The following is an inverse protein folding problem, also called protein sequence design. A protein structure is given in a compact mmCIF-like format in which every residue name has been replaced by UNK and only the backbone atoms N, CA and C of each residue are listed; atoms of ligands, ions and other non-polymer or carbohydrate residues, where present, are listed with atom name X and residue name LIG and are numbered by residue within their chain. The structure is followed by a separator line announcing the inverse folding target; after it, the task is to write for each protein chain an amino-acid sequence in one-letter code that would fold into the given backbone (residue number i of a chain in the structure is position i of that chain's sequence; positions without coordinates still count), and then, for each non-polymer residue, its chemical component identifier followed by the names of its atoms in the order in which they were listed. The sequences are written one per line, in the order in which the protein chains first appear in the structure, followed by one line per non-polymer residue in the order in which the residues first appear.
data_IF_874426412821
#
_entry.id   IF_874426412821
#
_cell.length_a   1.000
_cell.length_b   1.000
_cell.length_c   1.000
_cell.angle_alpha   90.00
_cell.angle_beta   90.00
_cell.angle_gamma   90.00
#
_symmetry.space_group_name_H-M   'P 1'
#
loop_
_entity.id
_entity.type
_entity.pdbx_description
1 polymer ?
#
# COMPACT_ATOMS: atom_id res chain seq x y z
N UNK A 1 -7.31 32.71 -20.00
CA UNK A 1 -5.92 31.77 -18.85
C UNK A 1 -6.34 30.32 -18.77
N UNK A 2 -6.49 29.20 -19.66
CA UNK A 2 -6.65 27.99 -19.35
C UNK A 2 -6.18 27.02 -18.24
N UNK A 3 -7.22 26.39 -17.30
CA UNK A 3 -6.66 25.96 -15.87
C UNK A 3 -5.38 24.50 -16.36
N UNK A 4 -4.14 24.76 -15.92
CA UNK A 4 -3.38 23.42 -16.16
C UNK A 4 -4.38 21.77 -15.77
N UNK A 5 -5.38 22.33 -15.44
CA UNK A 5 -5.91 20.98 -14.39
C UNK A 5 -6.77 20.22 -15.31
N UNK A 6 -6.75 20.74 -16.83
CA UNK A 6 -7.74 19.93 -17.71
C UNK A 6 -6.86 19.18 -18.88
N UNK A 7 -5.43 19.01 -18.89
CA UNK A 7 -4.40 17.99 -19.81
C UNK A 7 -4.05 17.34 -19.18
N UNK A 8 -4.59 15.88 -19.45
CA UNK A 8 -4.19 14.92 -18.98
C UNK A 8 -4.29 14.70 -17.03
N UNK A 9 -5.71 15.27 -16.74
CA UNK A 9 -5.73 15.99 -15.45
C UNK A 9 -6.58 14.50 -14.56
N UNK A 10 -7.10 13.50 -15.27
CA UNK A 10 -7.24 12.00 -14.83
C UNK A 10 -6.21 11.21 -14.90
N UNK A 11 -5.41 11.42 -15.92
CA UNK A 11 -3.77 10.60 -15.42
C UNK A 11 -3.41 10.70 -13.88
N UNK A 12 -2.99 9.23 -13.25
CA UNK A 12 -2.69 9.47 -12.17
C UNK A 12 -1.42 8.02 -12.32
N UNK A 13 -0.32 8.71 -11.32
CA UNK A 13 0.98 8.16 -11.09
C UNK A 13 0.33 6.58 -11.00
N UNK A 14 1.25 5.62 -11.36
CA UNK A 14 0.57 4.14 -11.20
C UNK A 14 -0.68 3.36 -11.74
N UNK A 15 -0.65 3.99 -12.37
CA UNK A 15 -1.91 3.69 -13.52
C UNK A 15 -1.96 3.23 -14.61
N UNK A 16 -2.31 1.75 -14.81
CA UNK A 16 -2.20 1.51 -15.99
C UNK A 16 -2.92 2.17 -17.11
N UNK A 17 -2.11 2.23 -18.55
CA UNK A 17 -2.96 2.57 -19.89
C UNK A 17 -2.26 1.67 -20.70
N UNK A 18 -3.10 2.37 -21.44
CA UNK A 18 -2.69 1.75 -23.32
C UNK A 18 -2.17 2.90 -24.23
N UNK A 19 -0.70 2.57 -24.59
CA UNK A 19 -0.23 3.20 -25.60
C UNK A 19 0.03 2.80 -26.63
N UNK A 20 0.26 3.67 -27.50
CA UNK A 20 0.67 3.30 -28.80
C UNK A 20 2.20 3.97 -29.21
N UNK A 21 3.71 2.83 -29.81
CA UNK A 21 4.83 3.37 -29.58
C UNK A 21 4.49 4.34 -30.92
N UNK A 22 5.55 5.22 -31.13
CA UNK A 22 5.20 6.08 -32.35
C UNK A 22 6.77 6.59 -33.31
N UNK A 23 7.65 6.08 -32.23
CA UNK A 23 9.15 6.38 -33.02
C UNK A 23 10.13 5.79 -31.79
N UNK A 24 11.30 5.20 -32.13
CA UNK A 24 12.16 4.59 -31.65
C UNK A 24 13.64 5.90 -31.40
N UNK A 25 13.86 6.06 -30.12
CA UNK A 25 15.30 6.88 -29.76
C UNK A 25 16.71 5.73 -29.11
N UNK A 26 17.72 6.54 -29.06
CA UNK A 26 18.49 6.04 -28.64
C UNK A 26 18.22 5.52 -26.95
N UNK A 27 17.60 6.24 -26.51
CA UNK A 27 17.42 6.09 -25.15
C UNK A 27 16.24 5.19 -24.71
N UNK A 28 15.64 4.86 -25.74
CA UNK A 28 14.07 4.27 -25.39
C UNK A 28 12.76 4.14 -26.44
N UNK A 29 11.86 4.82 -26.09
CA UNK A 29 10.74 5.51 -27.11
C UNK A 29 9.79 6.14 -26.95
N UNK A 30 9.21 7.07 -28.04
CA UNK A 30 8.62 7.91 -27.92
C UNK A 30 6.68 7.26 -27.83
N UNK A 31 5.88 7.71 -27.23
CA UNK A 31 4.89 6.89 -27.32
C UNK A 31 3.48 7.97 -27.40
N UNK A 32 2.02 7.16 -28.21
CA UNK A 32 1.28 8.16 -27.29
C UNK A 32 -0.01 7.45 -26.70
N UNK A 33 -0.24 8.15 -25.45
CA UNK A 33 -1.58 7.54 -24.81
C UNK A 33 -2.61 7.39 -24.96
N UNK A 34 -3.66 6.35 -25.48
CA UNK A 34 -4.79 5.99 -25.72
C UNK A 34 -5.41 6.98 -24.56
N UNK A 35 -6.09 8.14 -25.29
CA UNK A 35 -7.23 8.78 -24.32
C UNK A 35 -6.66 10.47 -23.96
N UNK A 36 -5.10 10.10 -24.47
CA UNK A 36 -4.13 11.03 -23.84
C UNK A 36 -3.54 12.29 -24.95
N UNK A 37 -3.92 11.87 -26.05
CA UNK A 37 -3.04 12.21 -27.17
C UNK A 37 -2.40 13.55 -27.44
N UNK A 38 -3.48 14.07 -26.80
CA UNK A 38 -2.82 15.51 -26.49
C UNK A 38 -1.52 16.32 -25.71
N UNK A 39 -0.63 14.77 -24.78
CA UNK A 39 0.25 14.76 -23.80
C UNK A 39 0.89 13.65 -24.51
N UNK A 40 2.50 14.54 -24.75
CA UNK A 40 3.92 13.73 -24.92
C UNK A 40 3.80 12.70 -23.88
N UNK A 41 4.21 11.46 -24.28
CA UNK A 41 4.74 10.26 -23.69
C UNK A 41 5.46 9.70 -24.16
N UNK A 42 6.92 9.20 -23.18
CA UNK A 42 7.77 8.06 -23.31
C UNK A 42 8.27 7.06 -22.56
N UNK A 43 8.82 6.32 -23.20
CA UNK A 43 9.21 4.93 -22.19
C UNK A 43 10.72 5.21 -22.23
N UNK A 44 11.42 4.97 -21.53
CA UNK A 44 13.18 4.92 -21.39
C UNK A 44 13.24 3.30 -21.34
N UNK A 45 14.55 3.04 -21.99
CA UNK A 45 15.09 1.66 -22.42
C UNK A 45 15.17 1.37 -21.13
N UNK A 46 15.47 1.95 -19.61
CA UNK A 46 15.23 1.55 -18.32
C UNK A 46 14.55 1.33 -17.84
N UNK A 47 13.10 1.02 -18.68
CA UNK A 47 11.81 1.05 -18.25
C UNK A 47 10.83 0.15 -19.32
N UNK A 48 11.98 -0.60 -19.69
CA UNK A 48 11.61 -1.72 -20.73
C UNK A 48 12.17 -3.13 -20.06
N UNK A 49 11.45 -4.29 -20.18
CA UNK A 49 11.91 -5.51 -19.83
C UNK A 49 13.22 -5.93 -20.66
N UNK A 50 14.62 -6.17 -20.73
CA UNK A 50 15.46 -6.93 -21.20
C UNK A 50 15.18 -7.94 -21.77
N UNK A 51 14.98 -8.59 -22.84
CA UNK A 51 15.04 -10.62 -22.91
C UNK A 51 16.49 -11.06 -22.52
N UNK A 52 17.39 -10.25 -22.63
CA UNK A 52 18.78 -10.06 -22.70
C UNK A 52 19.29 -10.25 -21.35
N UNK A 53 18.34 -9.96 -20.20
CA UNK A 53 18.88 -9.49 -19.05
C UNK A 53 19.81 -8.18 -18.58
N UNK A 54 20.01 -7.22 -19.47
CA UNK A 54 20.14 -6.43 -19.31
C UNK A 54 19.68 -5.22 -18.17
N UNK A 55 20.38 -4.28 -17.90
CA UNK A 55 19.81 -3.55 -16.92
C UNK A 55 18.95 -2.38 -17.39
N UNK A 56 18.77 -1.90 -19.16
CA UNK A 56 18.36 -1.81 -20.08
C UNK A 56 17.98 -2.30 -21.13
N UNK A 57 17.11 -2.24 -21.80
CA UNK A 57 16.68 -3.03 -22.93
C UNK A 57 17.66 -2.47 -23.85
N UNK A 58 18.03 -2.78 -25.16
CA UNK A 58 18.81 -2.60 -26.21
C UNK A 58 17.39 -2.14 -27.39
N UNK A 59 17.87 -1.78 -28.46
CA UNK A 59 17.03 -1.56 -29.29
C UNK A 59 16.14 -1.83 -29.73
N UNK A 60 16.66 -2.97 -30.55
CA UNK A 60 16.05 -4.74 -30.56
C UNK A 60 15.24 -4.87 -29.99
N UNK A 61 14.74 -4.85 -28.42
CA UNK A 61 14.13 -4.63 -27.84
C UNK A 61 13.04 -4.34 -27.21
N UNK A 62 12.99 -3.36 -28.29
CA UNK A 62 12.09 -2.33 -28.05
C UNK A 62 10.49 -3.26 -28.84
N UNK A 63 9.52 -2.23 -28.20
CA UNK A 63 8.22 -2.72 -28.53
C UNK A 63 8.06 -1.94 -30.05
N UNK A 64 7.90 -2.70 -31.50
CA UNK A 64 7.54 -2.09 -32.64
C UNK A 64 6.66 -1.04 -32.90
N UNK A 65 7.47 -0.15 -33.66
CA UNK A 65 6.40 1.20 -34.14
C UNK A 65 5.02 0.98 -34.74
N UNK A 66 4.00 1.44 -34.07
CA UNK A 66 2.49 1.08 -34.35
C UNK A 66 1.94 0.27 -33.40
N UNK A 67 2.78 -0.87 -32.95
CA UNK A 67 2.57 -1.19 -31.36
C UNK A 67 1.54 -0.76 -30.56
N UNK A 68 0.59 -1.21 -29.62
CA UNK A 68 -0.07 -1.27 -28.51
C UNK A 68 0.44 -2.05 -27.74
N UNK A 69 0.97 -1.20 -26.57
CA UNK A 69 1.02 -1.98 -25.33
C UNK A 69 0.27 -1.07 -24.11
N UNK A 70 0.44 -2.17 -22.74
CA UNK A 70 -0.16 -2.12 -21.91
C UNK A 70 1.19 -1.24 -20.92
N UNK A 71 1.26 0.09 -20.45
CA UNK A 71 2.41 0.32 -19.58
C UNK A 71 1.66 1.16 -18.11
N UNK A 72 2.67 1.36 -17.56
CA UNK A 72 2.34 2.51 -16.03
C UNK A 72 2.58 3.33 -16.37
N UNK A 73 1.71 4.71 -15.78
CA UNK A 73 1.89 6.04 -16.01
C UNK A 73 3.42 6.07 -14.54
N UNK A 74 4.75 6.25 -15.07
CA UNK A 74 5.61 6.58 -14.17
C UNK A 74 5.69 7.13 -13.59
N UNK A 75 5.48 8.55 -14.07
CA UNK A 75 5.99 10.35 -13.44
C UNK A 75 5.20 10.76 -14.65
N UNK A 76 4.81 12.14 -14.05
CA UNK A 76 3.66 13.10 -15.05
C UNK A 76 4.44 14.08 -14.52
N UNK A 77 5.58 14.56 -15.75
CA UNK A 77 6.70 15.89 -15.12
C UNK A 77 5.57 16.95 -15.72
N UNK A 78 5.22 17.89 -15.09
CA UNK A 78 4.89 19.29 -15.02
C UNK A 78 5.70 20.28 -14.59
N UNK A 79 6.39 20.42 -14.20
CA UNK A 79 7.38 21.11 -14.13
C UNK A 79 7.74 22.52 -15.01
N UNK A 80 8.02 21.98 -16.39
CA UNK A 80 7.92 23.17 -17.35
C UNK A 80 6.67 22.61 -18.85
N UNK A 81 5.90 23.38 -19.37
CA UNK A 81 4.96 22.83 -20.16
C UNK A 81 5.95 22.60 -21.54
N UNK A 82 5.29 22.02 -22.61
CA UNK A 82 4.66 20.59 -22.30
C UNK A 82 4.52 20.02 -21.24
N UNK A 83 3.26 19.31 -20.67
CA UNK A 83 3.27 18.01 -19.67
C UNK A 83 4.33 16.74 -20.35
N UNK A 84 4.53 16.42 -19.77
CA UNK A 84 5.72 15.05 -20.04
C UNK A 84 5.16 13.95 -19.37
N UNK A 85 4.54 12.64 -19.71
CA UNK A 85 4.35 11.87 -19.27
C UNK A 85 5.44 10.31 -19.52
N UNK A 86 6.23 9.90 -18.44
CA UNK A 86 6.81 8.98 -18.61
C UNK A 86 6.40 7.64 -17.95
N UNK A 87 6.51 6.64 -19.30
CA UNK A 87 5.94 5.58 -18.99
C UNK A 87 6.80 4.24 -18.50
N UNK A 88 6.15 3.32 -17.79
CA UNK A 88 6.95 1.95 -17.56
C UNK A 88 6.49 0.95 -18.40
N UNK A 89 7.37 0.18 -19.01
CA UNK A 89 6.26 -1.17 -19.57
C UNK A 89 6.74 -2.40 -18.69
N UNK A 90 8.01 -2.56 -17.92
CA UNK A 90 8.37 -3.63 -17.13
C UNK A 90 7.48 -4.38 -16.18
N UNK A 91 7.13 -5.79 -16.31
CA UNK A 91 6.65 -6.55 -15.99
C UNK A 91 5.87 -6.57 -14.47
N UNK A 92 7.19 -5.98 -13.68
CA UNK A 92 7.15 -5.80 -12.29
C UNK A 92 6.44 -4.34 -12.44
N UNK A 93 6.25 -4.18 -12.40
CA UNK A 93 5.74 -2.33 -12.55
C UNK A 93 4.20 -2.14 -12.97
N UNK A 94 3.78 -3.51 -14.18
CA UNK A 94 2.64 -3.84 -14.60
C UNK A 94 1.91 -4.53 -12.99
N UNK A 95 2.60 -5.10 -12.80
CA UNK A 95 1.90 -5.99 -12.15
C UNK A 95 1.75 -4.98 -10.47
N UNK A 96 3.21 -4.05 -10.16
CA UNK A 96 2.52 -3.70 -8.87
C UNK A 96 3.57 -2.39 -9.08
N UNK A 97 3.18 -1.44 -9.21
CA UNK A 97 4.00 -0.08 -9.18
C UNK A 97 4.69 0.43 -7.94
N UNK A 98 5.74 0.70 -7.58
CA UNK A 98 6.27 1.14 -6.24
C UNK A 98 7.17 2.62 -6.21
N UNK A 99 7.00 3.69 -5.76
CA UNK A 99 8.22 4.74 -5.56
C UNK A 99 8.52 5.10 -4.27
N UNK A 100 10.11 5.61 -4.15
CA UNK A 100 10.61 5.83 -2.82
C UNK A 100 9.53 6.83 -2.23
N UNK A 101 9.30 6.99 -1.06
CA UNK A 101 8.62 7.49 -0.60
C UNK A 101 9.42 9.11 -0.05
N UNK A 102 9.11 9.93 -0.37
CA UNK A 102 9.96 11.20 -0.28
C UNK A 102 9.74 11.43 1.37
N UNK A 103 9.02 11.07 1.94
CA UNK A 103 9.11 11.37 3.54
C UNK A 103 10.38 10.28 4.10
N UNK A 104 10.09 8.98 3.76
CA UNK A 104 10.68 8.26 4.79
C UNK A 104 11.99 7.09 4.19
N UNK A 105 12.09 7.11 2.38
CA UNK A 105 12.81 6.40 1.67
C UNK A 105 12.16 4.85 1.54
N UNK A 106 11.61 4.56 2.20
CA UNK A 106 10.87 2.82 2.13
C UNK A 106 10.33 2.94 0.76
N UNK A 107 9.76 2.48 0.16
CA UNK A 107 9.51 2.05 -0.97
C UNK A 107 7.66 2.17 -0.47
N UNK A 108 6.69 2.72 -1.43
CA UNK A 108 5.11 2.89 -1.06
C UNK A 108 4.37 2.53 -2.63
N UNK A 109 3.56 1.80 -2.38
CA UNK A 109 2.85 1.11 -3.53
C UNK A 109 2.21 2.41 -4.29
N UNK A 110 2.07 2.46 -5.22
CA UNK A 110 1.63 3.56 -5.94
C UNK A 110 0.30 2.99 -7.07
N UNK A 111 0.08 1.90 -7.75
CA UNK A 111 -0.64 0.84 -8.24
C UNK A 111 -2.41 1.14 -7.17
N UNK A 112 -3.51 1.02 -7.93
CA UNK A 112 -4.47 0.94 -7.30
C UNK A 112 -4.93 -0.32 -5.74
N UNK A 113 -5.30 0.37 -5.05
CA UNK A 113 -5.44 -0.32 -3.71
C UNK A 113 -3.93 -0.22 -2.65
N UNK A 114 -2.77 0.18 -3.61
CA UNK A 114 -1.77 0.54 -3.08
C UNK A 114 -1.83 1.52 -2.16
N UNK A 115 -0.65 1.57 -0.76
CA UNK A 115 -0.72 3.16 0.40
C UNK A 115 -0.25 4.10 -0.17
N UNK A 116 0.53 4.17 -1.18
CA UNK A 116 0.75 5.51 -1.74
C UNK A 116 -0.04 6.43 -1.95
N UNK A 117 0.81 7.62 -2.16
CA UNK A 117 0.11 9.16 -2.79
C UNK A 117 1.04 9.72 -3.82
N UNK A 118 0.37 10.77 -4.36
CA UNK A 118 1.44 11.22 -5.43
C UNK A 118 1.15 12.33 -4.75
N UNK A 119 1.92 13.37 -4.72
CA UNK A 119 1.69 15.15 -4.07
C UNK A 119 2.41 15.85 -4.97
N UNK A 120 1.78 16.77 -5.77
CA UNK A 120 2.21 17.88 -6.18
C UNK A 120 1.48 19.17 -5.42
N UNK A 121 3.27 19.79 -5.67
CA UNK A 121 3.58 20.74 -4.69
C UNK A 121 3.67 22.11 -6.13
N UNK A 122 2.56 23.34 -5.86
CA UNK A 122 2.58 24.49 -6.67
C UNK A 122 3.15 25.82 -6.17
N UNK A 123 3.49 26.44 -6.81
CA UNK A 123 3.91 28.10 -6.23
C UNK A 123 1.86 28.69 -6.66
N UNK A 124 1.73 29.52 -6.26
CA UNK A 124 0.42 29.69 -7.32
C UNK A 124 0.92 31.37 -7.91
N UNK A 125 2.16 31.14 -8.27
CA UNK A 125 2.80 32.66 -8.92
C UNK A 125 4.03 32.09 -9.88
N UNK A 126 4.00 30.47 -10.32
CA UNK A 126 4.50 29.69 -11.17
C UNK A 126 3.84 29.09 -11.86
N UNK A 127 4.53 28.96 -13.13
CA UNK A 127 3.89 27.81 -14.40
C UNK A 127 4.10 26.23 -13.87
N UNK A 128 4.63 25.99 -13.07
CA UNK A 128 5.27 24.77 -12.77
C UNK A 128 4.98 23.82 -11.66
N UNK A 129 4.59 22.32 -11.35
CA UNK A 129 4.83 22.04 -10.04
C UNK A 129 6.02 20.46 -9.87
N UNK A 130 6.23 20.57 -8.72
CA UNK A 130 6.97 19.39 -8.20
C UNK A 130 6.07 18.50 -7.73
N UNK A 131 6.74 17.01 -7.64
CA UNK A 131 5.80 16.01 -7.89
C UNK A 131 6.49 14.56 -6.88
N UNK A 132 6.51 14.49 -5.59
CA UNK A 132 7.20 13.14 -4.73
C UNK A 132 5.39 12.36 -4.81
N UNK A 133 6.13 10.95 -4.71
CA UNK A 133 5.36 9.77 -3.79
C UNK A 133 5.39 9.58 -2.87
N UNK A 134 4.34 9.67 -1.39
CA UNK A 134 4.58 9.24 -0.07
C UNK A 134 3.44 8.51 0.36
N UNK A 135 3.79 7.47 1.22
CA UNK A 135 3.09 6.91 1.74
C UNK A 135 1.68 7.71 2.72
N UNK A 136 0.13 7.50 2.66
CA UNK A 136 -0.45 8.05 3.08
C UNK A 136 -0.26 8.65 4.38
N UNK A 137 0.03 7.43 5.20
CA UNK A 137 0.47 7.60 6.66
C UNK A 137 1.55 8.36 6.99
N UNK A 138 2.40 8.55 6.09
CA UNK A 138 3.87 9.56 6.39
C UNK A 138 3.62 11.11 6.20
N UNK A 139 2.74 11.38 4.88
CA UNK A 139 2.29 12.43 4.88
C UNK A 139 1.08 12.86 5.73
N UNK A 140 0.09 12.18 5.80
CA UNK A 140 -0.95 12.93 7.20
C UNK A 140 -0.34 12.82 8.03
N UNK A 141 0.63 12.01 8.94
CA UNK A 141 1.51 12.41 10.34
C UNK A 141 2.41 13.71 10.21
N UNK A 142 2.92 14.18 8.74
CA UNK A 142 3.26 15.53 8.59
C UNK A 142 2.43 16.39 8.62
N UNK A 143 1.60 16.84 7.87
CA UNK A 143 0.75 17.67 7.61
C UNK A 143 -0.22 17.85 8.76
N UNK A 144 -0.34 16.80 10.02
CA UNK A 144 -0.94 17.21 10.78
C UNK A 144 -0.46 15.73 12.08
N UNK A 145 0.27 15.91 12.71
CA UNK A 145 0.64 14.89 13.82
C UNK A 145 -0.64 14.54 14.60
N UNK A 146 -1.48 15.02 14.35
CA UNK A 146 -2.88 14.42 15.28
C UNK A 146 -3.35 13.14 14.80
N UNK A 147 -3.31 13.10 13.44
CA UNK A 147 -3.66 11.75 12.50
C UNK A 147 -2.76 11.04 12.64
N UNK A 148 -1.48 11.29 13.22
CA UNK A 148 -0.55 9.96 13.54
C UNK A 148 -1.37 8.99 14.37
N UNK A 149 -2.07 8.07 14.14
CA UNK A 149 -3.00 6.80 15.02
C UNK A 149 -1.40 5.97 14.99
N UNK A 150 -1.32 6.05 16.44
CA UNK A 150 -0.48 5.68 16.92
C UNK A 150 -1.43 3.64 17.39
N UNK A 151 -1.38 2.68 16.61
CA UNK A 151 -2.00 1.82 17.58
C UNK A 151 -1.54 1.80 18.92
N UNK A 152 -2.31 1.70 19.48
CA UNK A 152 -2.18 1.59 21.30
C UNK A 152 -2.17 -0.45 21.50
N UNK A 153 -1.01 0.01 21.66
CA UNK A 153 -1.00 -1.76 22.37
C UNK A 153 -1.77 -2.14 23.34
N UNK A 154 -2.91 -3.04 23.20
CA UNK A 154 -3.20 -3.23 24.17
C UNK A 154 -4.91 -2.57 24.55
N UNK A 155 -5.99 -2.16 23.83
CA UNK A 155 -7.18 -2.30 23.63
C UNK A 155 -7.53 -2.70 22.89
N UNK A 156 -7.57 -4.15 23.77
CA UNK A 156 -8.55 -4.98 23.42
C UNK A 156 -9.76 -4.47 24.15
N UNK A 157 -10.79 -3.13 23.68
CA UNK A 157 -12.35 -3.39 24.17
C UNK A 157 -12.91 -4.72 24.14
N UNK A 158 -13.16 -5.20 24.97
CA UNK A 158 -13.86 -6.54 25.06
C UNK A 158 -15.63 -6.02 25.36
N UNK A 159 -16.12 -6.27 24.47
CA UNK A 159 -17.17 -5.97 24.52
C UNK A 159 -18.16 -5.91 25.63
N UNK A 160 -18.44 -4.36 26.11
CA UNK A 160 -19.36 -4.19 27.47
C UNK A 160 -20.22 -5.43 27.76
N UNK A 161 -20.10 -6.06 29.04
CA UNK A 161 -21.14 -6.42 29.69
C UNK A 161 -22.10 -5.27 29.44
N UNK A 162 -23.16 -6.11 28.41
CA UNK A 162 -24.89 -5.77 28.93
C UNK A 162 -25.05 -6.20 30.19
N UNK A 163 -25.88 -5.36 30.87
CA UNK A 163 -26.15 -5.85 32.42
C UNK A 163 -27.33 -7.07 32.45
N UNK A 164 -27.46 -7.37 31.89
CA UNK A 164 -27.83 -9.03 32.22
C UNK A 164 -27.10 -9.98 32.58
N UNK A 165 -25.81 -9.81 32.46
CA UNK A 165 -25.27 -10.88 33.55
C UNK A 165 -24.57 -10.38 34.46
N UNK A 166 -25.00 -9.39 35.43
CA UNK A 166 -25.03 -9.33 36.61
C UNK A 166 -25.81 -9.68 37.68
N UNK A 167 -27.17 -10.26 36.70
CA UNK A 167 -28.37 -10.65 37.59
C UNK A 167 -28.70 -12.04 37.69
N UNK A 168 -27.55 -12.48 36.63
CA UNK A 168 -27.60 -14.30 37.14
C UNK A 168 -26.83 -14.49 38.05
N UNK A 169 -25.36 -13.88 38.42
CA UNK A 169 -24.80 -14.06 39.62
C UNK A 169 -25.39 -13.94 40.89
N UNK A 170 -26.22 -13.36 40.90
CA UNK A 170 -27.19 -13.32 42.36
C UNK A 170 -27.89 -14.05 42.43
N UNK A 171 -28.65 -14.66 41.65
CA UNK A 171 -29.45 -16.31 41.80
C UNK A 171 -28.70 -17.42 42.44
N UNK A 172 -27.56 -17.36 41.74
CA UNK A 172 -26.92 -18.75 42.33
C UNK A 172 -26.25 -18.83 43.58
N UNK A 173 -25.90 -17.76 44.24
CA UNK A 173 -25.21 -17.68 45.66
C UNK A 173 -26.52 -17.60 46.53
N UNK A 174 -28.13 -17.97 46.36
CA UNK A 174 -29.02 -18.29 47.52
C UNK A 174 -29.78 -19.80 47.54
N UNK A 175 -29.53 -20.35 46.92
CA UNK A 175 -29.73 -21.68 46.55
C UNK A 175 -29.14 -22.97 47.37
N UNK A 176 -27.76 -22.54 47.88
CA UNK A 176 -26.71 -23.66 49.00
C UNK A 176 -27.18 -23.52 50.25
N UNK A 177 -28.05 -22.57 51.01
CA UNK A 177 -28.42 -22.19 52.17
C UNK A 177 -29.16 -23.15 53.06
N UNK A 178 -29.60 -24.25 52.38
CA UNK A 178 -30.80 -25.04 52.45
C UNK A 178 -30.81 -26.78 52.46
N UNK A 179 -29.88 -26.93 52.62
CA UNK A 179 -29.66 -28.76 52.96
C UNK A 179 -28.70 -29.32 54.19
N UNK A 180 -28.89 -29.08 55.19
CA UNK A 180 -28.17 -29.62 56.22
C UNK A 180 -28.22 -31.48 56.12
N UNK A 181 -27.19 -32.00 55.98
CA UNK A 181 -27.11 -33.31 56.48
C UNK A 181 -25.37 -33.56 56.77
N UNK A 182 -25.05 -33.70 58.21
CA UNK A 182 -24.18 -34.50 58.72
C UNK A 182 -24.46 -35.79 58.98
N UNK A 183 -23.64 -36.80 59.57
CA UNK A 183 -22.52 -36.91 60.39
C UNK A 183 -21.52 -37.94 59.72
N UNK A 184 -20.04 -37.97 60.65
CA UNK A 184 -19.52 -39.55 61.21
C UNK A 184 -18.27 -40.05 60.32
N UNK A 185 -17.29 -39.42 60.78
CA UNK A 185 -15.80 -39.94 61.10
C UNK A 185 -15.40 -41.80 61.03
N UNK A 186 -14.22 -42.13 60.09
CA UNK A 186 -13.50 -42.97 61.08
C UNK A 186 -12.07 -42.66 60.23
N UNK A 187 -10.87 -42.42 60.69
CA UNK A 187 -9.79 -42.94 61.32
C UNK A 187 -9.34 -43.98 60.54
N UNK A 188 -8.09 -44.14 60.20
CA UNK A 188 -7.00 -44.95 60.97
C UNK A 188 -6.10 -45.72 59.35
N UNK A 189 -5.13 -45.87 59.49
CA UNK A 189 -3.90 -46.78 58.94
C UNK A 189 -3.10 -46.54 57.91
N UNK A 190 -1.99 -46.93 56.99
CA UNK A 190 -0.74 -46.75 57.39
C UNK A 190 -0.34 -46.92 56.44
N UNK A 191 1.34 -46.73 56.49
CA UNK A 191 2.45 -47.11 55.91
C UNK A 191 2.77 -47.01 54.92
N UNK A 192 4.25 -46.43 54.57
CA UNK A 192 5.62 -46.82 53.97
C UNK A 192 5.57 -46.57 52.59
N UNK A 193 6.65 -45.45 52.39
CA UNK A 193 7.62 -45.66 51.17
C UNK A 193 8.25 -46.92 51.01
N UNK A 194 9.64 -46.84 49.97
CA UNK A 194 9.97 -46.51 48.75
C UNK A 194 10.57 -47.58 47.90
N UNK A 195 10.96 -46.52 46.93
CA UNK A 195 11.92 -46.86 45.79
C UNK A 195 11.87 -47.86 44.90
N UNK A 196 12.18 -48.06 43.41
CA UNK A 196 13.65 -48.26 42.92
C UNK A 196 13.74 -47.80 41.25
N UNK A 197 15.40 -47.16 41.15
CA UNK A 197 15.31 -46.80 39.99
C UNK A 197 15.03 -47.60 38.49
N UNK A 198 15.83 -47.10 37.43
CA UNK A 198 16.58 -47.82 36.23
C UNK A 198 15.71 -48.61 35.24
N UNK A 199 15.96 -47.85 34.28
CA UNK A 199 15.84 -48.24 32.63
C UNK A 199 16.37 -47.03 31.68
#
# INVERSE_FOLDING_TARGET
MQRFDSVGGDLVVGTTVRATIISHERWGGSARVLGHETVSASVDAGAIDSLSGRPRALPEEYPPVSEQVDAVVQEISRYHPPVWIRLTMRAADLHEFSSPCGCCGQLTILSPGGDGVTVDVRSSEGPGCASFAAHRSCLAGRLNPRLQRRPRPGQHRGPRPTNALRERERTVLTAAATAGRTPKNARDHLHAHPAIAHG
#
